data_IF_864951682654
#
_entry.id   IF_864951682654
#
_cell.length_a   1.000
_cell.length_b   1.000
_cell.length_c   1.000
_cell.angle_alpha   90.00
_cell.angle_beta   90.00
_cell.angle_gamma   90.00
#
_symmetry.space_group_name_H-M   'P 1'
#
loop_
_entity.id
_entity.type
_entity.pdbx_description
1 polymer ?
#
# COMPACT_ATOMS: atom_id res chain seq x y z
N UNK A 1 64.66 23.97 -7.04
CA UNK A 1 64.22 22.84 -6.33
C UNK A 1 63.03 23.25 -6.07
N UNK A 2 61.80 23.88 -6.23
CA UNK A 2 60.28 24.13 -6.44
C UNK A 2 59.73 23.59 -7.40
N UNK A 3 59.88 22.65 -8.36
CA UNK A 3 59.41 21.92 -8.74
C UNK A 3 58.84 20.50 -8.89
N UNK A 4 59.16 20.15 -7.57
CA UNK A 4 59.07 18.23 -7.76
C UNK A 4 57.61 18.27 -6.87
N UNK A 5 57.57 19.49 -6.06
CA UNK A 5 56.85 19.76 -4.87
C UNK A 5 55.44 19.91 -5.09
N UNK A 6 55.57 20.77 -6.39
CA UNK A 6 54.33 21.54 -7.15
C UNK A 6 53.35 20.15 -8.18
N UNK A 7 54.63 19.00 -8.56
CA UNK A 7 54.18 18.09 -9.20
C UNK A 7 53.38 17.11 -7.99
N UNK A 8 53.89 17.00 -6.75
CA UNK A 8 53.50 16.00 -5.88
C UNK A 8 51.98 16.93 -5.33
N UNK A 9 51.67 18.22 -4.95
CA UNK A 9 50.28 18.80 -4.32
C UNK A 9 49.67 18.30 -5.76
N UNK A 10 50.26 18.76 -6.87
CA UNK A 10 48.58 18.54 -8.12
C UNK A 10 48.47 17.01 -8.23
N UNK A 11 49.01 16.26 -7.78
CA UNK A 11 49.12 14.68 -7.84
C UNK A 11 48.11 14.41 -6.79
N UNK A 12 48.51 14.62 -5.89
CA UNK A 12 47.66 14.70 -4.77
C UNK A 12 46.02 15.28 -4.71
N UNK A 13 46.10 16.40 -5.13
CA UNK A 13 44.84 17.00 -5.47
C UNK A 13 43.85 16.06 -6.98
N UNK A 14 44.62 15.27 -7.45
CA UNK A 14 43.69 14.93 -8.28
C UNK A 14 43.35 13.50 -8.18
N UNK A 15 43.92 12.81 -6.94
CA UNK A 15 43.87 11.71 -6.14
C UNK A 15 42.22 11.73 -5.38
N UNK A 16 42.60 12.95 -4.68
CA UNK A 16 40.86 13.38 -4.07
C UNK A 16 39.75 13.34 -4.94
N UNK A 17 39.90 14.31 -5.64
CA UNK A 17 39.00 14.73 -6.49
C UNK A 17 37.90 12.88 -6.86
N UNK A 18 39.39 12.15 -7.06
CA UNK A 18 38.78 10.56 -7.50
C UNK A 18 37.47 9.85 -6.55
N UNK A 19 37.75 10.01 -5.43
CA UNK A 19 37.29 9.68 -4.06
C UNK A 19 35.81 9.94 -4.33
N UNK A 20 35.97 11.29 -4.29
CA UNK A 20 34.67 11.91 -3.91
C UNK A 20 33.14 11.37 -4.82
N UNK A 21 34.30 11.21 -5.77
CA UNK A 21 32.89 11.17 -7.37
C UNK A 21 32.15 9.23 -7.02
N UNK A 22 32.98 8.78 -7.01
CA UNK A 22 33.18 7.19 -6.50
C UNK A 22 32.20 7.28 -5.34
N UNK A 23 32.49 7.42 -4.34
CA UNK A 23 31.22 7.90 -3.26
C UNK A 23 29.92 8.66 -3.84
N UNK A 24 29.66 9.63 -3.97
CA UNK A 24 28.45 9.97 -4.52
C UNK A 24 27.79 8.97 -5.53
N UNK A 25 28.11 8.34 -6.29
CA UNK A 25 27.50 7.45 -7.25
C UNK A 25 27.36 6.12 -6.56
N UNK A 26 28.21 5.29 -5.78
CA UNK A 26 27.86 4.63 -4.67
C UNK A 26 26.00 4.79 -4.15
N UNK A 27 26.29 5.92 -3.64
CA UNK A 27 25.27 7.05 -2.80
C UNK A 27 23.89 6.91 -3.75
N UNK A 28 23.96 6.75 -4.89
CA UNK A 28 22.93 7.07 -5.77
C UNK A 28 22.34 5.91 -6.30
N UNK A 29 23.20 5.15 -6.42
CA UNK A 29 22.87 3.85 -6.64
C UNK A 29 22.01 3.12 -5.81
N UNK A 30 22.53 3.02 -4.90
CA UNK A 30 21.47 2.91 -3.60
C UNK A 30 20.23 3.45 -3.40
N UNK A 31 20.03 4.64 -3.69
CA UNK A 31 19.18 5.31 -3.39
C UNK A 31 17.65 4.82 -4.89
N UNK A 32 18.51 4.26 -5.70
CA UNK A 32 17.42 4.27 -6.88
C UNK A 32 17.55 2.47 -7.57
N UNK A 33 18.27 1.79 -6.00
CA UNK A 33 17.98 0.72 -6.26
C UNK A 33 16.46 0.25 -6.12
N UNK A 34 16.01 -0.86 -6.99
CA UNK A 34 14.70 -1.17 -7.21
C UNK A 34 13.86 -1.57 -5.68
N UNK A 35 12.95 -1.48 -5.19
CA UNK A 35 12.56 -2.14 -4.16
C UNK A 35 11.72 -3.15 -4.74
N UNK A 36 12.53 -4.46 -3.98
CA UNK A 36 11.66 -5.82 -4.25
C UNK A 36 12.60 -6.69 -5.71
N UNK A 37 11.91 -7.53 -5.95
CA UNK A 37 12.48 -8.57 -7.11
C UNK A 37 11.12 -8.90 -7.61
N UNK A 38 11.07 -9.36 -9.08
CA UNK A 38 10.01 -9.35 -9.85
C UNK A 38 10.13 -11.12 -9.68
N UNK A 39 9.69 -11.86 -9.69
CA UNK A 39 10.00 -13.44 -9.69
C UNK A 39 9.16 -13.53 -10.88
N UNK A 40 10.32 -14.28 -11.46
CA UNK A 40 9.17 -15.18 -12.69
C UNK A 40 8.56 -16.52 -12.16
N UNK A 41 8.15 -17.04 -12.96
CA UNK A 41 7.05 -18.58 -12.60
C UNK A 41 7.75 -19.55 -12.68
N UNK A 42 9.30 -19.73 -13.26
CA UNK A 42 9.76 -20.22 -13.28
C UNK A 42 11.26 -20.62 -12.24
N UNK A 43 11.21 -19.17 -11.78
CA UNK A 43 12.50 -19.30 -10.36
C UNK A 43 11.79 -19.15 -9.58
N UNK A 44 13.59 -19.80 -8.27
CA UNK A 44 13.13 -20.46 -7.21
C UNK A 44 12.32 -19.11 -5.77
N UNK A 45 12.40 -18.16 -6.18
CA UNK A 45 12.30 -16.96 -5.72
C UNK A 45 10.45 -16.58 -5.52
N UNK A 46 9.90 -17.51 -6.57
CA UNK A 46 8.44 -17.90 -6.57
C UNK A 46 7.90 -18.65 -5.46
N UNK A 47 8.09 -19.29 -5.38
CA UNK A 47 8.22 -20.51 -4.05
C UNK A 47 7.81 -19.46 -3.00
N UNK A 48 8.84 -18.30 -2.40
CA UNK A 48 8.60 -17.94 -1.30
C UNK A 48 7.46 -16.73 -1.33
N UNK A 49 6.73 -16.46 -2.52
CA UNK A 49 5.50 -15.53 -2.71
C UNK A 49 4.74 -16.44 -2.30
N UNK A 50 4.42 -17.84 -2.51
CA UNK A 50 3.62 -19.07 -2.22
C UNK A 50 3.44 -18.95 -0.60
N UNK A 51 4.00 -18.54 0.23
CA UNK A 51 3.64 -18.84 1.26
C UNK A 51 2.85 -17.97 1.88
N UNK A 52 3.21 -16.38 1.41
CA UNK A 52 2.56 -15.36 2.28
C UNK A 52 1.40 -15.46 1.71
N UNK A 53 1.13 -15.96 0.40
CA UNK A 53 -0.46 -15.94 -0.20
C UNK A 53 -1.25 -17.34 1.11
N UNK A 54 -0.77 -18.25 1.31
CA UNK A 54 -1.31 -19.35 2.28
C UNK A 54 -1.55 -18.46 3.20
N UNK A 55 -0.52 -17.57 3.92
CA UNK A 55 -0.90 -17.67 5.05
C UNK A 55 -2.66 -16.82 5.19
N UNK A 56 -3.02 -16.15 4.03
CA UNK A 56 -4.36 -15.56 3.89
C UNK A 56 -5.42 -16.22 3.64
N UNK A 57 -5.51 -17.38 3.80
CA UNK A 57 -6.48 -18.53 3.49
C UNK A 57 -7.54 -18.55 4.34
N UNK A 58 -7.64 -17.76 5.37
CA UNK A 58 -8.90 -17.40 6.71
C UNK A 58 -9.22 -15.75 5.76
N UNK A 59 -10.99 -16.39 6.33
CA UNK A 59 -11.63 -15.29 5.69
C UNK A 59 -11.34 -14.31 6.54
N UNK A 60 -11.33 -13.07 5.78
CA UNK A 60 -11.23 -11.29 6.70
C UNK A 60 -11.97 -11.55 7.62
N UNK A 61 -12.15 -10.53 8.72
CA UNK A 61 -13.02 -9.93 9.68
C UNK A 61 -13.48 -8.72 8.94
N UNK A 62 -14.23 -8.23 9.73
CA UNK A 62 -15.27 -7.07 9.09
C UNK A 62 -14.17 -6.01 9.24
N UNK A 63 -13.48 -6.01 10.43
CA UNK A 63 -12.71 -4.77 11.06
C UNK A 63 -11.42 -5.17 9.95
N UNK A 64 -11.02 -5.99 9.68
CA UNK A 64 -10.04 -6.22 8.76
C UNK A 64 -10.34 -5.56 7.45
N UNK A 65 -11.66 -5.52 7.10
CA UNK A 65 -12.14 -5.19 5.32
C UNK A 65 -12.78 -4.03 5.91
N UNK A 66 -12.99 -3.63 7.10
CA UNK A 66 -13.21 -1.84 6.96
C UNK A 66 -12.11 -1.25 7.00
N UNK A 67 -10.76 -1.70 7.76
CA UNK A 67 -9.55 -0.76 7.84
C UNK A 67 -8.62 -1.18 6.63
N UNK A 68 -8.89 -1.96 5.75
CA UNK A 68 -8.00 -2.10 4.78
C UNK A 68 -8.52 -1.42 3.60
N UNK A 69 -9.63 -1.96 3.40
CA UNK A 69 -11.36 -0.42 2.23
C UNK A 69 -11.80 0.47 2.32
N UNK A 70 -12.69 0.39 3.57
CA UNK A 70 -13.80 1.53 4.27
C UNK A 70 -13.20 2.72 4.47
N UNK A 71 -11.94 2.68 5.72
CA UNK A 71 -11.55 3.66 6.40
C UNK A 71 -11.52 4.74 5.89
N UNK A 72 -11.11 4.92 4.39
CA UNK A 72 -11.01 5.89 3.44
C UNK A 72 -11.75 7.34 3.51
N UNK A 73 -13.05 6.46 3.27
CA UNK A 73 -14.51 7.49 3.04
C UNK A 73 -15.41 7.48 4.29
N UNK A 74 -15.80 6.24 4.87
CA UNK A 74 -16.13 6.33 6.24
C UNK A 74 -15.56 6.38 7.38
N UNK A 75 -14.46 6.89 7.84
CA UNK A 75 -13.59 7.32 8.78
C UNK A 75 -13.74 8.54 9.03
N UNK A 76 -14.24 9.53 7.74
CA UNK A 76 -14.09 11.36 7.89
C UNK A 76 -15.91 11.54 7.10
N UNK A 77 -16.08 10.78 7.00
CA UNK A 77 -17.67 11.06 6.17
C UNK A 77 -16.85 11.94 4.41
N UNK A 78 -16.30 11.17 3.57
CA UNK A 78 -15.90 11.41 2.83
C UNK A 78 -17.01 11.40 1.56
N UNK A 79 -17.48 12.63 0.72
CA UNK A 79 -18.15 12.45 -0.45
C UNK A 79 -18.98 11.91 0.09
N UNK A 80 -20.22 12.37 1.27
CA UNK A 80 -21.30 11.54 2.18
C UNK A 80 -21.22 10.85 2.41
N UNK A 81 -20.18 9.54 2.51
CA UNK A 81 -20.29 8.38 3.24
C UNK A 81 -20.74 8.83 4.41
N UNK A 82 -21.41 7.60 5.18
CA UNK A 82 -22.08 7.67 6.26
C UNK A 82 -21.04 6.98 7.26
N UNK A 83 -20.85 7.56 8.01
CA UNK A 83 -19.15 7.73 9.14
C UNK A 83 -19.43 6.56 9.83
N UNK A 84 -18.19 5.64 10.22
CA UNK A 84 -18.15 4.93 10.94
C UNK A 84 -18.71 5.15 12.33
N UNK A 85 -19.82 3.53 12.73
CA UNK A 85 -20.26 4.35 14.09
C UNK A 85 -21.08 5.19 14.44
N UNK A 86 -21.36 6.50 13.57
CA UNK A 86 -22.45 7.44 13.96
C UNK A 86 -23.67 7.19 13.30
N UNK A 87 -24.29 6.79 14.27
CA UNK A 87 -26.31 6.28 13.81
C UNK A 87 -26.72 7.37 12.83
N UNK A 88 -26.60 8.78 13.69
CA UNK A 88 -26.84 10.07 12.69
C UNK A 88 -26.62 9.88 11.22
N UNK A 89 -25.37 9.91 11.03
CA UNK A 89 -25.09 10.09 9.78
C UNK A 89 -25.15 9.02 9.09
N UNK A 90 -25.58 7.67 9.18
CA UNK A 90 -25.79 6.29 8.58
C UNK A 90 -27.52 6.87 8.34
N UNK A 91 -28.34 7.99 9.19
CA UNK A 91 -29.69 7.75 8.79
C UNK A 91 -30.72 6.79 8.80
N UNK A 92 -31.51 6.86 7.86
CA UNK A 92 -32.51 5.48 7.59
C UNK A 92 -31.93 4.72 7.30
N UNK A 93 -30.47 4.80 6.47
CA UNK A 93 -29.77 3.27 5.89
C UNK A 93 -29.48 2.15 7.81
N UNK A 94 -29.51 3.00 8.64
CA UNK A 94 -29.30 1.49 10.02
C UNK A 94 -30.09 1.26 10.35
N UNK A 95 -31.43 1.37 9.42
CA UNK A 95 -32.80 0.21 9.84
C UNK A 95 -33.06 -0.48 8.47
N UNK A 96 -31.89 -0.38 7.31
CA UNK A 96 -32.32 -1.07 6.42
C UNK A 96 -31.69 -2.62 6.90
N UNK A 97 -32.39 -3.53 5.90
CA UNK A 97 -31.70 -4.98 5.97
C UNK A 97 -30.65 -4.77 5.73
N UNK A 98 -29.49 -6.09 6.49
CA UNK A 98 -28.12 -6.23 5.84
C UNK A 98 -28.05 -7.03 4.53
N UNK A 99 -28.70 -7.44 4.50
CA UNK A 99 -28.65 -7.92 2.73
C UNK A 99 -29.17 -6.72 1.33
N UNK A 100 -29.89 -5.96 1.79
CA UNK A 100 -29.96 -4.63 1.25
C UNK A 100 -28.45 -4.00 1.21
N UNK A 101 -27.98 -3.70 2.38
CA UNK A 101 -26.76 -2.90 3.03
C UNK A 101 -25.73 -3.52 2.02
N UNK A 102 -25.68 -5.02 1.89
CA UNK A 102 -24.41 -5.27 1.29
C UNK A 102 -24.31 -5.43 -0.03
N UNK A 103 -26.14 -5.59 -0.92
CA UNK A 103 -26.37 -5.40 -2.37
C UNK A 103 -25.27 -4.03 -2.41
N UNK A 104 -26.16 -2.82 -1.73
CA UNK A 104 -25.15 -1.59 -2.23
C UNK A 104 -24.02 -1.53 -2.35
N UNK A 105 -23.42 -1.99 -1.56
CA UNK A 105 -21.67 -1.91 -1.32
C UNK A 105 -21.00 -2.81 -2.66
N UNK A 106 -21.88 -3.79 -2.69
CA UNK A 106 -21.45 -4.52 -3.91
C UNK A 106 -21.94 -3.93 -5.41
N UNK A 107 -23.14 -3.02 -5.80
CA UNK A 107 -23.11 -2.71 -6.79
C UNK A 107 -22.58 -1.22 -6.72
N UNK A 108 -22.30 -0.41 -5.72
CA UNK A 108 -22.17 0.94 -5.48
C UNK A 108 -23.06 1.60 -5.01
N UNK A 109 -23.12 3.29 -4.78
CA UNK A 109 -23.83 3.95 -4.23
C UNK A 109 -23.20 5.45 -4.58
N UNK A 110 -23.54 6.53 -5.40
CA UNK A 110 -23.43 7.03 -6.02
C UNK A 110 -21.99 7.67 -5.65
N UNK A 111 -21.37 7.99 -4.85
CA UNK A 111 -19.50 8.27 -4.65
C UNK A 111 -19.05 7.00 -4.18
N UNK A 112 -20.08 5.90 -3.76
CA UNK A 112 -19.15 4.80 -3.48
C UNK A 112 -19.06 3.89 -4.28
N UNK A 113 -18.24 3.85 -4.87
CA UNK A 113 -17.76 2.34 -5.89
C UNK A 113 -17.61 1.30 -5.30
N UNK A 114 -18.68 0.44 -6.89
CA UNK A 114 -18.07 -1.27 -6.64
C UNK A 114 -17.14 -1.57 -5.45
N UNK A 115 -17.88 -2.57 -4.54
CA UNK A 115 -17.16 -3.16 -3.40
C UNK A 115 -16.93 -2.72 -2.75
N UNK A 116 -16.67 -1.31 -2.71
CA UNK A 116 -16.05 -0.66 -1.90
C UNK A 116 -14.40 -0.26 -1.98
N UNK A 117 -14.18 -0.74 -3.37
CA UNK A 117 -12.49 -0.70 -3.44
C UNK A 117 -11.99 -2.19 -3.25
N UNK A 118 -12.92 -2.84 -2.24
CA UNK A 118 -11.96 -4.42 -2.21
C UNK A 118 -12.61 -5.31 -2.84
N UNK A 119 -12.06 -5.31 -4.41
CA UNK A 119 -12.21 -6.25 -5.75
C UNK A 119 -11.51 -7.75 -5.50
N UNK A 120 -11.08 -8.03 -4.20
CA UNK A 120 -10.53 -9.44 -3.63
C UNK A 120 -11.65 -9.92 -2.33
N UNK A 121 -12.34 -8.94 -2.05
CA UNK A 121 -13.38 -9.49 -1.28
C UNK A 121 -14.80 -10.48 -1.41
N UNK A 122 -14.57 -11.56 -0.75
CA UNK A 122 -15.65 -12.13 -0.81
C UNK A 122 -17.10 -11.65 -0.23
N UNK A 123 -18.24 -12.07 -0.77
CA UNK A 123 -19.39 -11.85 -0.07
C UNK A 123 -19.60 -11.40 1.55
N UNK A 124 -19.33 -12.55 1.71
CA UNK A 124 -19.07 -13.04 3.21
C UNK A 124 -18.31 -11.81 3.76
N UNK A 125 -16.66 -11.66 3.80
CA UNK A 125 -16.52 -10.18 3.97
C UNK A 125 -16.86 -8.90 4.32
N UNK A 126 -17.48 -8.89 3.44
CA UNK A 126 -18.18 -7.67 3.03
C UNK A 126 -19.10 -7.48 3.63
N UNK A 127 -20.09 -8.60 4.11
CA UNK A 127 -20.97 -9.12 4.78
C UNK A 127 -20.84 -8.42 6.10
N UNK A 128 -19.55 -9.33 6.51
CA UNK A 128 -19.17 -8.72 8.10
C UNK A 128 -18.40 -7.56 8.35
N UNK A 129 -17.83 -6.86 7.07
CA UNK A 129 -17.23 -5.25 6.96
C UNK A 129 -18.55 -4.37 7.01
N UNK A 130 -19.75 -4.65 6.53
CA UNK A 130 -20.98 -3.38 6.92
C UNK A 130 -21.58 -4.10 8.09
N UNK A 131 -21.69 -5.45 9.05
CA UNK A 131 -21.85 -5.49 10.52
C UNK A 131 -20.72 -4.50 11.27
N UNK A 132 -19.64 -4.98 10.71
CA UNK A 132 -18.43 -4.15 11.91
C UNK A 132 -18.72 -2.55 11.84
N UNK A 133 -19.19 -1.83 10.60
CA UNK A 133 -19.61 -0.67 10.34
C UNK A 133 -20.42 0.13 11.16
#
# INVERSE_FOLDING_TARGET
MKKPVFFIVVLLALVTLGLGASEAKKAIEKRIAPVGQVCLEDQDCAQEVKIVASIQGGMRSGKEVYDTACTTCHAIALAGAPKFGDRVSWGERANEDLDHLVETVINGLGGMPPMGMCMNCSQEELTNAVQYM
#
